data_IF_831099434111
#
_entry.id   IF_831099434111
#
_cell.length_a   1.000
_cell.length_b   1.000
_cell.length_c   1.000
_cell.angle_alpha   90.00
_cell.angle_beta   90.00
_cell.angle_gamma   90.00
#
_symmetry.space_group_name_H-M   'P 1'
#
loop_
_entity.id
_entity.type
_entity.pdbx_description
1 polymer ?
#
# COMPACT_ATOMS: atom_id res chain seq x y z
N UNK A 1 -62.73 -80.57 -3.82
CA UNK A 1 -62.24 -79.50 -3.00
C UNK A 1 -61.11 -79.32 -3.65
N UNK A 2 -61.76 -77.59 -3.92
CA UNK A 2 -60.40 -76.79 -4.58
C UNK A 2 -59.33 -76.57 -3.41
N UNK A 3 -58.30 -76.47 -4.19
CA UNK A 3 -57.32 -76.27 -3.50
C UNK A 3 -57.49 -74.61 -3.39
N UNK A 4 -57.51 -73.98 -2.41
CA UNK A 4 -57.42 -72.70 -2.11
C UNK A 4 -56.28 -72.21 -3.02
N UNK A 5 -55.46 -71.72 -3.54
CA UNK A 5 -53.83 -71.37 -3.77
C UNK A 5 -53.86 -69.89 -2.77
N UNK A 6 -52.77 -70.10 -1.99
CA UNK A 6 -52.46 -69.10 -1.12
C UNK A 6 -51.88 -67.62 -1.77
N UNK A 7 -52.44 -66.28 -1.43
CA UNK A 7 -52.03 -65.36 -1.93
C UNK A 7 -51.15 -65.23 -1.42
N UNK A 8 -49.80 -64.42 -2.07
CA UNK A 8 -49.01 -63.36 -1.28
C UNK A 8 -49.05 -62.34 -1.56
N UNK A 9 -48.52 -61.73 -0.04
CA UNK A 9 -48.75 -60.42 -0.12
C UNK A 9 -47.59 -59.62 0.22
N UNK A 10 -47.01 -59.10 -1.24
CA UNK A 10 -45.24 -58.28 -0.53
C UNK A 10 -45.60 -56.94 -0.05
N UNK A 11 -44.94 -56.42 0.87
CA UNK A 11 -44.26 -55.18 0.97
C UNK A 11 -43.09 -54.76 0.78
N UNK A 12 -42.64 -54.04 0.55
CA UNK A 12 -41.20 -53.73 -0.15
C UNK A 12 -40.59 -52.44 0.96
N UNK A 13 -41.22 -52.17 1.99
CA UNK A 13 -40.88 -51.19 2.74
C UNK A 13 -40.93 -50.23 2.36
N UNK A 14 -40.61 -49.91 0.86
CA UNK A 14 -40.69 -48.44 1.05
C UNK A 14 -42.12 -47.41 0.02
N UNK A 15 -43.44 -48.32 0.64
CA UNK A 15 -44.57 -48.22 0.72
C UNK A 15 -45.15 -48.48 -0.54
N UNK A 16 -44.62 -49.37 -1.41
CA UNK A 16 -44.78 -50.22 -2.46
C UNK A 16 -45.44 -51.83 -2.08
N UNK A 17 -46.40 -52.24 -2.62
CA UNK A 17 -47.16 -53.51 -2.03
C UNK A 17 -47.68 -54.22 -3.52
N UNK A 18 -47.58 -55.31 -3.38
CA UNK A 18 -48.36 -56.14 -4.83
C UNK A 18 -48.55 -57.42 -4.26
N UNK A 19 -49.92 -58.05 -4.30
CA UNK A 19 -49.90 -59.01 -4.47
C UNK A 19 -50.55 -59.70 -5.44
N UNK A 20 -50.00 -61.03 -5.51
CA UNK A 20 -49.52 -62.56 -6.83
C UNK A 20 -49.11 -63.03 -6.57
N UNK A 21 -49.80 -64.10 -7.16
CA UNK A 21 -49.49 -65.96 -6.83
C UNK A 21 -48.09 -66.47 -7.87
N UNK A 22 -47.46 -65.07 -8.70
CA UNK A 22 -45.98 -65.23 -9.14
C UNK A 22 -44.87 -64.53 -8.96
N UNK A 23 -43.92 -64.75 -9.23
CA UNK A 23 -42.37 -64.27 -8.82
C UNK A 23 -42.71 -62.72 -8.72
N UNK A 24 -41.95 -62.01 -7.76
CA UNK A 24 -42.43 -60.58 -8.20
C UNK A 24 -40.94 -60.00 -8.47
N UNK A 25 -40.80 -59.01 -8.70
CA UNK A 25 -39.76 -57.65 -8.90
C UNK A 25 -39.73 -56.65 -8.70
N UNK A 26 -39.11 -55.96 -7.28
CA UNK A 26 -39.22 -54.43 -7.16
C UNK A 26 -37.94 -53.94 -7.23
N UNK A 27 -37.75 -52.62 -7.83
CA UNK A 27 -36.93 -51.55 -7.87
C UNK A 27 -36.70 -50.75 -6.85
N UNK A 28 -35.74 -50.02 -5.69
CA UNK A 28 -35.81 -49.79 -4.98
C UNK A 28 -35.11 -48.48 -5.85
N UNK A 29 -35.68 -47.21 -5.89
CA UNK A 29 -35.20 -45.98 -6.60
C UNK A 29 -34.49 -44.85 -5.36
N UNK A 30 -33.94 -45.68 -4.49
CA UNK A 30 -33.32 -44.76 -3.08
C UNK A 30 -32.68 -45.91 -2.65
N UNK A 31 -31.47 -45.02 -2.01
CA UNK A 31 -30.23 -46.31 -1.29
C UNK A 31 -30.74 -46.26 0.08
N UNK A 32 -30.61 -47.25 0.83
CA UNK A 32 -31.38 -47.24 2.43
C UNK A 32 -31.41 -48.78 3.39
N UNK A 33 -31.93 -49.04 4.42
CA UNK A 33 -32.89 -50.74 4.47
C UNK A 33 -33.97 -50.42 4.57
N UNK A 34 -34.56 -51.66 3.80
CA UNK A 34 -35.85 -51.48 3.38
C UNK A 34 -36.43 -52.96 4.44
N UNK A 35 -37.21 -53.47 5.15
CA UNK A 35 -38.15 -54.07 5.69
C UNK A 35 -38.96 -54.63 4.59
N UNK A 36 -38.34 -55.80 3.88
CA UNK A 36 -39.19 -56.68 2.89
C UNK A 36 -40.29 -57.82 3.80
N UNK A 37 -41.19 -57.93 3.58
CA UNK A 37 -42.50 -58.91 4.26
C UNK A 37 -43.06 -59.54 3.16
N UNK A 38 -43.04 -60.66 3.67
CA UNK A 38 -43.88 -61.86 2.51
C UNK A 38 -44.99 -62.13 4.11
N UNK A 39 -46.37 -61.68 3.34
CA UNK A 39 -47.36 -62.52 3.86
C UNK A 39 -48.02 -63.62 2.84
N UNK A 40 -48.36 -64.79 3.52
CA UNK A 40 -48.66 -65.62 2.77
C UNK A 40 -50.30 -65.92 3.70
N UNK A 41 -51.14 -66.08 2.95
CA UNK A 41 -52.79 -66.15 3.43
C UNK A 41 -53.58 -66.97 2.54
N UNK A 42 -53.94 -68.09 3.06
CA UNK A 42 -54.83 -69.44 2.26
C UNK A 42 -56.08 -69.05 2.80
N UNK A 43 -56.77 -67.89 3.46
CA UNK A 43 -58.11 -68.01 3.59
C UNK A 43 -58.27 -68.39 4.94
N UNK A 44 -57.62 -69.13 5.69
CA UNK A 44 -57.74 -70.28 7.09
C UNK A 44 -56.37 -69.74 7.59
N UNK A 45 -55.27 -69.49 7.52
CA UNK A 45 -54.65 -69.04 7.84
C UNK A 45 -52.99 -68.32 7.14
N UNK A 46 -52.36 -67.01 7.84
CA UNK A 46 -51.79 -66.63 7.18
C UNK A 46 -50.21 -66.64 8.24
N UNK A 47 -49.45 -66.71 7.40
CA UNK A 47 -47.72 -66.03 8.05
C UNK A 47 -46.88 -65.54 7.22
N UNK A 48 -46.39 -65.19 8.03
CA UNK A 48 -45.32 -63.74 7.45
C UNK A 48 -43.62 -63.82 7.66
N UNK A 49 -43.18 -63.27 6.85
CA UNK A 49 -41.85 -63.74 6.79
C UNK A 49 -41.75 -62.15 6.16
N UNK A 50 -40.26 -61.89 7.14
CA UNK A 50 -39.10 -60.45 6.93
C UNK A 50 -37.63 -60.32 6.91
N UNK A 51 -37.43 -59.87 6.08
CA UNK A 51 -36.47 -59.54 5.78
C UNK A 51 -35.56 -58.25 5.51
N UNK A 52 -34.22 -57.63 5.97
CA UNK A 52 -34.26 -56.76 5.37
C UNK A 52 -33.11 -56.69 3.84
N UNK A 53 -33.82 -55.71 3.19
CA UNK A 53 -32.40 -55.61 1.96
C UNK A 53 -31.85 -54.17 2.37
N UNK A 54 -30.74 -54.51 1.94
CA UNK A 54 -30.00 -52.72 1.87
C UNK A 54 -29.52 -52.66 0.50
N UNK A 55 -29.86 -51.07 0.41
CA UNK A 55 -29.56 -50.83 -0.89
C UNK A 55 -28.29 -49.65 -0.73
N UNK A 56 -27.13 -49.57 -1.00
CA UNK A 56 -25.79 -49.40 -1.14
C UNK A 56 -26.04 -47.77 -1.70
N UNK A 57 -25.26 -47.22 -0.57
CA UNK A 57 -24.92 -46.04 -1.79
C UNK A 57 -24.20 -45.91 -2.66
N UNK A 58 -24.11 -45.35 -3.64
CA UNK A 58 -23.21 -45.57 -4.85
C UNK A 58 -21.59 -44.30 -4.15
N UNK A 59 -20.75 -44.68 -4.48
CA UNK A 59 -19.39 -44.52 -4.24
C UNK A 59 -19.70 -43.12 -5.10
N UNK A 60 -18.84 -42.03 -3.62
CA UNK A 60 -18.79 -40.81 -4.35
C UNK A 60 -17.39 -40.99 -5.30
N UNK A 61 -17.89 -39.62 -6.01
CA UNK A 61 -16.51 -39.49 -6.97
C UNK A 61 -16.35 -37.82 -6.66
N UNK A 62 -14.86 -38.06 -6.72
CA UNK A 62 -14.43 -36.41 -6.39
C UNK A 62 -13.78 -35.88 -7.48
N UNK A 63 -14.04 -34.63 -7.45
CA UNK A 63 -13.84 -33.55 -8.61
C UNK A 63 -13.97 -32.13 -8.24
N UNK A 64 -13.39 -31.94 -8.70
CA UNK A 64 -13.05 -30.23 -8.69
C UNK A 64 -12.77 -29.66 -9.62
N UNK A 65 -12.79 -28.08 -9.34
CA UNK A 65 -11.96 -27.10 -10.23
C UNK A 65 -11.51 -25.86 -9.85
N UNK A 66 -9.98 -25.45 -9.69
CA UNK A 66 -9.55 -23.77 -9.05
C UNK A 66 -7.84 -24.17 -9.49
N UNK A 67 -7.41 -23.45 -10.10
CA UNK A 67 -6.09 -23.35 -10.46
C UNK A 67 -5.64 -21.79 -10.52
N UNK A 68 -4.61 -21.22 -10.43
CA UNK A 68 -3.80 -20.14 -9.93
C UNK A 68 -2.57 -19.92 -10.54
N UNK A 69 -2.35 -18.96 -11.00
CA UNK A 69 -0.51 -18.35 -10.95
C UNK A 69 -0.78 -16.88 -10.50
N UNK A 70 -0.12 -16.05 -9.51
CA UNK A 70 0.36 -15.14 -8.89
C UNK A 70 1.04 -14.42 -8.11
N UNK A 71 0.80 -13.24 -7.76
CA UNK A 71 2.09 -12.98 -6.71
C UNK A 71 1.46 -13.00 -5.11
N UNK A 72 1.80 -13.70 -4.31
CA UNK A 72 1.87 -13.40 -2.98
C UNK A 72 1.24 -12.02 -2.12
N UNK A 73 0.09 -11.93 -1.65
CA UNK A 73 -1.16 -12.90 -1.34
C UNK A 73 -1.95 -12.99 -2.56
N UNK A 74 -2.47 -14.60 -2.97
CA UNK A 74 -3.00 -14.84 -4.03
C UNK A 74 -3.99 -15.69 -3.59
N UNK A 75 -5.31 -15.28 -4.09
CA UNK A 75 -6.82 -16.00 -3.70
C UNK A 75 -7.27 -16.30 -4.31
N UNK A 76 -7.69 -17.82 -4.70
CA UNK A 76 -8.09 -18.78 -5.26
C UNK A 76 -9.61 -19.42 -4.71
N UNK A 77 -10.29 -19.32 -5.89
CA UNK A 77 -11.39 -20.02 -5.24
C UNK A 77 -11.75 -21.46 -6.03
N UNK A 78 -12.03 -22.48 -5.17
CA UNK A 78 -12.49 -23.89 -5.34
C UNK A 78 -13.49 -24.26 -5.67
N UNK A 79 -14.09 -24.89 -6.78
CA UNK A 79 -15.16 -25.17 -6.69
C UNK A 79 -15.17 -26.48 -7.45
N UNK A 80 -16.34 -27.35 -6.27
CA UNK A 80 -16.63 -28.42 -5.97
C UNK A 80 -17.79 -29.09 -7.11
N UNK A 81 -17.45 -29.82 -7.85
CA UNK A 81 -18.25 -30.81 -8.85
C UNK A 81 -18.19 -32.55 -8.50
N UNK A 82 -17.91 -32.61 -6.78
CA UNK A 82 -18.25 -34.02 -6.97
C UNK A 82 -19.74 -34.59 -6.46
N UNK A 83 -19.39 -36.02 -6.84
CA UNK A 83 -21.13 -36.47 -7.07
C UNK A 83 -20.77 -37.73 -5.98
N UNK A 84 -22.12 -37.78 -5.12
CA UNK A 84 -22.73 -38.61 -3.84
C UNK A 84 -21.65 -38.38 -2.47
N UNK A 85 -21.17 -36.74 -2.59
CA UNK A 85 -20.50 -37.01 -1.11
C UNK A 85 -21.45 -36.18 -0.24
N UNK A 86 -21.07 -36.30 1.14
CA UNK A 86 -21.91 -36.23 2.22
C UNK A 86 -20.95 -35.20 3.27
N UNK A 87 -19.52 -35.41 3.12
CA UNK A 87 -18.71 -34.31 3.77
C UNK A 87 -17.66 -34.24 2.45
N UNK A 88 -17.00 -33.05 2.64
CA UNK A 88 -15.86 -32.35 2.13
C UNK A 88 -14.58 -32.18 3.19
N UNK A 89 -13.52 -32.55 2.37
CA UNK A 89 -11.90 -32.31 3.34
C UNK A 89 -11.18 -31.81 2.37
N UNK A 90 -11.18 -30.26 1.71
CA UNK A 90 -9.57 -29.95 1.44
C UNK A 90 -8.45 -29.56 1.83
N UNK A 91 -7.36 -30.32 1.40
CA UNK A 91 -6.32 -29.53 1.62
C UNK A 91 -5.52 -28.74 0.77
N UNK A 92 -4.90 -27.39 0.87
CA UNK A 92 -4.99 -26.79 0.46
C UNK A 92 -2.84 -26.67 0.09
N UNK A 93 -2.29 -27.79 0.57
CA UNK A 93 -0.75 -28.25 0.33
C UNK A 93 0.14 -27.10 1.14
N UNK A 94 -0.72 -26.08 2.15
CA UNK A 94 0.24 -25.14 2.99
C UNK A 94 -0.23 -25.27 4.11
N UNK A 95 -0.26 -26.25 5.03
CA UNK A 95 -0.99 -27.03 6.24
C UNK A 95 -2.70 -26.61 6.78
N UNK A 96 -3.20 -25.86 6.05
CA UNK A 96 -4.43 -25.58 6.00
C UNK A 96 -5.45 -26.33 5.40
N UNK A 97 -6.80 -26.97 6.22
CA UNK A 97 -7.69 -27.18 5.50
C UNK A 97 -8.83 -26.98 5.84
N UNK A 98 -9.91 -27.26 5.21
CA UNK A 98 -11.39 -26.93 5.40
C UNK A 98 -12.14 -27.86 4.92
N UNK A 99 -13.67 -27.86 5.73
CA UNK A 99 -14.77 -28.63 5.01
C UNK A 99 -16.12 -27.91 4.52
N UNK A 100 -15.69 -26.69 4.00
CA UNK A 100 -16.73 -25.79 3.23
C UNK A 100 -16.85 -26.57 1.93
N UNK A 101 -18.10 -26.41 1.24
CA UNK A 101 -17.91 -27.34 -0.27
C UNK A 101 -17.29 -26.76 -1.59
N UNK A 102 -17.35 -25.41 -1.68
CA UNK A 102 -16.56 -24.83 -2.34
C UNK A 102 -16.02 -23.26 -1.61
N UNK A 103 -14.58 -23.89 -1.37
CA UNK A 103 -13.77 -23.05 -0.18
C UNK A 103 -13.20 -21.78 -1.79
N UNK A 104 -12.97 -20.65 -0.93
CA UNK A 104 -11.91 -19.57 -1.27
C UNK A 104 -10.35 -19.60 -0.56
N UNK A 105 -9.24 -19.76 -0.78
CA UNK A 105 -8.38 -20.42 0.04
C UNK A 105 -7.21 -18.69 -0.44
N UNK A 106 -6.44 -18.30 0.36
CA UNK A 106 -5.83 -17.07 0.02
C UNK A 106 -4.27 -17.85 0.60
N UNK A 107 -3.62 -18.12 -0.08
CA UNK A 107 -2.21 -18.10 -0.23
C UNK A 107 -0.92 -17.32 0.09
N UNK A 108 -0.89 -17.23 1.22
CA UNK A 108 0.22 -15.56 1.67
C UNK A 108 1.68 -15.89 1.57
N UNK A 109 2.42 -17.19 1.06
CA UNK A 109 3.80 -17.91 1.02
C UNK A 109 3.62 -17.80 -0.54
N UNK A 110 4.74 -17.80 -0.81
CA UNK A 110 5.11 -18.32 -2.16
C UNK A 110 5.70 -19.62 -2.06
N UNK A 111 5.37 -20.57 -3.37
CA UNK A 111 5.42 -22.27 -3.25
C UNK A 111 4.82 -22.45 -4.66
N UNK A 112 4.54 -23.67 -5.27
CA UNK A 112 3.94 -24.64 -5.93
C UNK A 112 2.69 -25.55 -4.96
N UNK A 113 1.63 -25.22 -5.22
CA UNK A 113 0.54 -26.22 -4.53
C UNK A 113 0.22 -26.97 -4.72
N UNK A 114 0.03 -28.42 -4.12
CA UNK A 114 -0.54 -29.53 -4.65
C UNK A 114 -2.08 -29.46 -3.91
N UNK A 115 -3.17 -29.21 -4.39
CA UNK A 115 -4.14 -29.27 -4.19
C UNK A 115 -5.49 -30.56 -3.80
N UNK A 116 -5.69 -31.15 -2.80
CA UNK A 116 -6.57 -32.41 -2.85
C UNK A 116 -7.64 -31.84 -2.37
N UNK A 117 -8.65 -33.10 -2.63
CA UNK A 117 -10.00 -32.72 -2.08
C UNK A 117 -10.34 -34.02 -1.72
N UNK A 118 -10.85 -34.69 -0.79
CA UNK A 118 -11.38 -35.82 0.15
C UNK A 118 -12.78 -35.34 0.60
N UNK A 119 -13.87 -36.78 -0.71
CA UNK A 119 -14.94 -36.86 -0.67
C UNK A 119 -15.61 -37.93 -0.27
N UNK A 120 -16.33 -37.53 1.44
CA UNK A 120 -16.64 -38.42 1.91
C UNK A 120 -18.07 -39.08 1.84
N UNK A 121 -19.03 -40.33 1.27
CA UNK A 121 -20.20 -40.82 1.29
C UNK A 121 -21.00 -40.60 2.02
N UNK A 122 -21.73 -41.48 2.02
CA UNK A 122 -23.34 -41.08 3.24
C UNK A 122 -23.02 -42.65 3.89
N UNK A 123 -22.07 -43.79 3.62
CA UNK A 123 -21.97 -44.67 4.42
C UNK A 123 -20.32 -44.22 4.65
N UNK A 124 -19.78 -43.67 4.75
CA UNK A 124 -18.24 -43.53 5.34
C UNK A 124 -17.35 -43.43 4.35
N UNK A 125 -17.88 -44.13 2.85
CA UNK A 125 -16.72 -44.69 2.07
C UNK A 125 -16.03 -43.41 1.39
N UNK A 126 -14.60 -43.16 0.85
CA UNK A 126 -13.72 -42.43 0.71
C UNK A 126 -13.09 -42.06 -0.58
N UNK A 127 -13.03 -40.90 -1.35
CA UNK A 127 -12.58 -40.77 -2.33
C UNK A 127 -11.95 -39.23 -2.14
N UNK A 128 -10.26 -39.07 -2.99
CA UNK A 128 -9.68 -38.56 -2.55
C UNK A 128 -8.92 -37.90 -4.09
N UNK A 129 -8.83 -37.12 -4.63
CA UNK A 129 -8.17 -36.05 -5.83
C UNK A 129 -7.54 -35.11 -5.24
N UNK A 130 -6.47 -35.33 -5.96
CA UNK A 130 -4.79 -35.00 -6.05
C UNK A 130 -4.68 -33.93 -7.49
N UNK A 131 -4.42 -32.50 -7.34
CA UNK A 131 -4.37 -31.91 -8.52
C UNK A 131 -2.65 -31.32 -8.02
N UNK A 132 -1.74 -31.66 -8.77
CA UNK A 132 -0.02 -31.28 -8.36
C UNK A 132 -0.48 -30.23 -8.97
N UNK A 133 0.46 -29.16 -8.72
CA UNK A 133 0.92 -27.74 -8.88
C UNK A 133 -0.37 -26.79 -9.67
N UNK A 134 -1.12 -27.22 -8.83
CA UNK A 134 -2.66 -26.33 -9.43
C UNK A 134 -2.49 -25.36 -8.99
N UNK A 135 -1.81 -24.62 -7.98
CA UNK A 135 -1.64 -23.25 -7.37
C UNK A 135 0.04 -22.81 -7.62
N UNK A 136 0.33 -21.59 -7.80
CA UNK A 136 1.78 -21.25 -8.03
C UNK A 136 1.37 -19.81 -7.75
N UNK A 137 2.49 -19.61 -6.92
CA UNK A 137 2.30 -18.26 -5.66
C UNK A 137 3.74 -17.85 -5.97
N UNK A 138 3.99 -16.68 -6.60
CA UNK A 138 5.33 -15.84 -6.62
C UNK A 138 5.25 -15.04 -5.85
N UNK A 139 7.13 -14.66 -5.21
CA UNK A 139 7.29 -13.75 -4.24
C UNK A 139 7.02 -12.33 -4.44
N UNK A 140 6.60 -11.18 -3.90
CA UNK A 140 6.60 -10.27 -4.47
C UNK A 140 7.90 -9.51 -4.08
N UNK A 141 8.12 -8.47 -4.67
CA UNK A 141 9.32 -7.68 -4.61
C UNK A 141 9.46 -6.86 -3.15
N UNK A 142 10.77 -6.80 -2.10
CA UNK A 142 10.29 -6.03 -0.97
C UNK A 142 10.90 -4.35 -1.38
N UNK A 143 10.22 -3.74 -1.62
CA UNK A 143 10.43 -2.01 -1.31
C UNK A 143 10.95 -1.01 -0.61
N UNK A 144 12.17 -0.94 -0.13
CA UNK A 144 12.90 0.27 0.63
C UNK A 144 13.57 1.36 0.33
N UNK A 145 13.32 2.43 0.92
CA UNK A 145 14.60 3.48 0.61
C UNK A 145 14.79 4.15 1.98
N UNK A 146 15.98 4.99 1.69
CA UNK A 146 16.65 5.96 2.54
C UNK A 146 16.70 7.53 1.43
N UNK A 147 16.72 8.32 2.14
CA UNK A 147 16.49 9.91 2.05
C UNK A 147 17.62 11.07 2.66
N UNK A 148 18.39 11.30 2.05
CA UNK A 148 19.12 12.42 2.77
C UNK A 148 19.68 13.17 1.57
N UNK A 149 19.47 15.15 2.06
CA UNK A 149 18.98 15.51 3.43
C UNK A 149 17.64 15.37 3.96
N UNK A 150 17.22 15.37 4.45
CA UNK A 150 15.51 15.34 4.81
C UNK A 150 14.59 16.79 4.71
N UNK A 151 15.89 17.93 5.15
CA UNK A 151 15.50 19.36 4.88
C UNK A 151 16.55 19.67 4.10
N UNK A 152 15.39 20.62 2.87
CA UNK A 152 16.04 21.10 1.45
C UNK A 152 16.01 22.36 1.21
N UNK A 153 16.26 23.29 1.22
CA UNK A 153 16.86 24.27 0.58
C UNK A 153 15.84 24.67 -1.00
N UNK A 154 14.87 25.00 -1.40
CA UNK A 154 14.35 24.77 -2.88
C UNK A 154 15.04 26.35 -3.25
N UNK A 155 14.98 26.70 -5.20
CA UNK A 155 15.43 24.93 -5.76
C UNK A 155 16.65 24.30 -6.00
N UNK A 156 17.50 24.94 -4.77
CA UNK A 156 19.55 24.56 -5.41
C UNK A 156 19.59 22.88 -4.60
N UNK A 157 19.10 22.49 -3.56
CA UNK A 157 19.94 21.65 -2.78
C UNK A 157 18.60 20.14 -3.14
N UNK A 158 20.05 19.45 -3.67
CA UNK A 158 19.20 17.88 -4.12
C UNK A 158 18.67 16.89 -2.52
N UNK A 159 18.14 16.20 -2.96
CA UNK A 159 17.59 15.22 -2.52
C UNK A 159 18.40 13.88 -2.76
N UNK A 160 19.25 13.35 -2.46
CA UNK A 160 20.10 12.00 -2.97
C UNK A 160 19.08 10.68 -2.35
N UNK A 161 17.91 9.85 -3.02
CA UNK A 161 17.39 8.54 -2.77
C UNK A 161 18.54 7.40 -3.08
N UNK A 162 18.39 6.45 -2.01
CA UNK A 162 19.17 5.20 -1.68
C UNK A 162 18.17 4.09 -1.62
N UNK A 163 18.17 3.78 -2.67
CA UNK A 163 17.61 1.99 -2.55
C UNK A 163 17.54 1.12 -2.23
N UNK A 164 16.92 0.69 -0.98
CA UNK A 164 17.61 -0.42 -0.14
C UNK A 164 16.67 -1.83 -0.26
N UNK A 165 15.97 -1.83 -1.36
CA UNK A 165 14.83 -2.73 -1.78
C UNK A 165 15.99 -3.70 -1.92
N UNK A 166 15.40 -5.74 -1.58
CA UNK A 166 15.90 -6.93 -1.84
C UNK A 166 16.51 -7.34 -3.50
N UNK A 167 17.21 -8.02 -3.39
CA UNK A 167 18.34 -8.32 -4.64
C UNK A 167 17.58 -8.76 -5.72
N UNK A 168 16.01 -9.36 -5.85
CA UNK A 168 15.56 -9.67 -6.91
C UNK A 168 14.33 -8.63 -7.30
N UNK A 169 14.38 -7.21 -6.79
CA UNK A 169 13.57 -6.27 -7.38
C UNK A 169 14.44 -5.72 -8.62
N UNK A 170 13.73 -5.57 -10.07
CA UNK A 170 14.70 -5.24 -10.93
C UNK A 170 14.32 -4.14 -11.66
N UNK A 171 13.46 -3.06 -11.19
CA UNK A 171 12.41 -2.74 -11.80
C UNK A 171 12.19 -1.43 -10.50
N UNK A 172 12.12 0.01 -11.16
CA UNK A 172 12.04 0.88 -9.59
C UNK A 172 10.61 1.80 -10.81
N UNK A 173 10.60 2.40 -9.90
CA UNK A 173 9.70 3.28 -10.12
C UNK A 173 9.24 4.49 -8.93
N UNK A 174 9.59 5.93 -9.02
CA UNK A 174 10.04 6.57 -7.76
C UNK A 174 8.69 7.61 -7.83
N UNK A 175 7.72 8.08 -7.09
CA UNK A 175 7.11 9.68 -7.02
C UNK A 175 7.66 10.51 -5.81
N UNK A 176 8.05 11.43 -6.27
CA UNK A 176 8.46 12.03 -5.47
C UNK A 176 7.68 13.24 -4.28
N UNK A 177 6.29 13.17 -4.55
CA UNK A 177 5.17 13.63 -4.31
C UNK A 177 4.90 14.90 -4.91
N UNK A 178 5.77 15.95 -5.73
CA UNK A 178 5.64 16.84 -6.18
C UNK A 178 5.09 16.88 -7.72
N UNK A 179 4.70 15.49 -8.35
CA UNK A 179 4.22 15.27 -9.52
C UNK A 179 5.30 14.82 -10.60
N UNK A 180 6.45 14.90 -10.21
CA UNK A 180 7.70 14.47 -11.03
C UNK A 180 8.41 12.28 -10.62
N UNK A 181 8.54 11.60 -11.39
CA UNK A 181 9.06 10.31 -11.14
C UNK A 181 9.87 10.48 -11.86
N UNK A 182 10.59 8.81 -11.24
CA UNK A 182 11.76 8.37 -11.93
C UNK A 182 12.13 6.90 -11.84
N UNK A 183 12.72 6.32 -12.59
CA UNK A 183 12.89 4.87 -13.06
C UNK A 183 14.71 4.34 -12.40
N UNK A 184 15.14 5.58 -12.54
CA UNK A 184 16.71 5.45 -12.07
C UNK A 184 16.51 4.68 -10.90
N UNK A 185 17.76 3.28 -10.23
CA UNK A 185 17.63 3.00 -8.85
C UNK A 185 17.95 4.04 -7.82
N UNK A 186 18.86 4.85 -7.90
CA UNK A 186 19.53 5.30 -6.83
C UNK A 186 19.17 6.94 -7.53
N UNK A 187 17.85 7.77 -7.71
CA UNK A 187 17.83 8.85 -8.20
C UNK A 187 18.33 10.06 -7.61
N UNK A 188 18.42 11.32 -7.78
CA UNK A 188 18.50 12.46 -7.10
C UNK A 188 17.78 13.26 -7.58
N UNK A 189 17.12 14.02 -6.76
CA UNK A 189 15.59 14.55 -7.34
C UNK A 189 15.99 16.00 -6.72
N UNK A 190 15.10 17.21 -7.27
CA UNK A 190 15.25 18.70 -6.72
C UNK A 190 14.23 18.84 -6.60
N UNK A 191 13.49 19.91 -5.57
CA UNK A 191 11.85 19.88 -5.34
C UNK A 191 12.48 21.48 -5.71
N UNK A 192 10.97 22.18 -6.59
CA UNK A 192 11.16 23.74 -6.98
C UNK A 192 10.28 24.45 -6.28
N UNK A 193 9.17 23.63 -5.54
CA UNK A 193 8.09 24.47 -4.34
C UNK A 193 8.42 24.07 -2.88
N UNK A 194 8.49 25.08 -1.75
CA UNK A 194 8.69 24.58 -0.70
C UNK A 194 7.03 23.70 -0.28
N UNK A 195 7.55 22.76 0.41
CA UNK A 195 6.27 21.95 0.94
C UNK A 195 7.01 20.76 1.83
N UNK A 196 6.38 19.75 2.04
CA UNK A 196 6.29 18.47 3.07
C UNK A 196 5.82 17.60 2.24
N UNK A 197 6.83 16.52 1.79
CA UNK A 197 6.67 15.59 0.59
C UNK A 197 6.43 13.84 1.53
N UNK A 198 5.51 13.80 0.66
CA UNK A 198 5.42 12.08 0.57
C UNK A 198 6.19 11.05 -0.32
N UNK A 199 7.04 10.54 -0.42
CA UNK A 199 7.86 9.92 -1.77
C UNK A 199 7.55 8.31 -1.53
N UNK A 200 7.00 7.91 -2.63
CA UNK A 200 6.68 6.46 -2.61
C UNK A 200 8.02 5.79 -3.81
N UNK A 201 8.36 4.70 -3.53
CA UNK A 201 9.09 3.33 -4.02
C UNK A 201 7.91 2.74 -4.63
N UNK A 202 7.66 1.99 -5.89
CA UNK A 202 7.41 0.70 -6.52
C UNK A 202 8.36 0.33 -7.23
N UNK A 203 9.10 -1.48 -6.52
CA UNK A 203 10.15 -2.14 -6.78
C UNK A 203 8.88 -3.13 -7.07
N UNK A 204 9.31 -3.86 -8.38
CA UNK A 204 9.37 -4.73 -9.27
C UNK A 204 10.31 -5.85 -9.46
N UNK A 205 9.96 -7.12 -9.56
CA UNK A 205 10.66 -8.57 -10.19
C UNK A 205 10.29 -8.79 -11.19
N UNK A 206 10.93 -10.25 -11.15
CA UNK A 206 11.61 -10.59 -12.45
C UNK A 206 10.01 -11.14 -12.85
N UNK A 207 9.26 -11.39 -11.74
CA UNK A 207 8.07 -12.23 -11.37
C UNK A 207 6.61 -11.39 -11.81
N UNK A 208 6.78 -9.98 -12.04
CA UNK A 208 6.26 -8.65 -12.20
C UNK A 208 5.01 -8.79 -10.85
N UNK A 209 5.79 -8.87 -9.84
CA UNK A 209 5.27 -8.56 -8.98
C UNK A 209 5.72 -7.26 -7.68
N UNK A 210 4.85 -6.39 -8.12
CA UNK A 210 5.75 -4.96 -7.21
C UNK A 210 5.05 -4.94 -5.98
N UNK A 211 5.79 -4.24 -5.37
CA UNK A 211 5.66 -3.96 -3.89
C UNK A 211 5.70 -2.22 -3.74
N UNK A 212 4.93 -1.40 -3.48
CA UNK A 212 5.34 0.16 -2.72
C UNK A 212 6.13 0.12 -1.52
N UNK A 213 6.15 1.06 -1.59
CA UNK A 213 6.85 1.61 -0.02
C UNK A 213 6.87 3.37 -0.19
N UNK A 214 5.98 3.44 0.92
CA UNK A 214 5.54 5.18 1.11
C UNK A 214 6.15 5.72 2.83
N UNK A 215 6.84 6.80 2.10
CA UNK A 215 7.42 7.08 3.45
C UNK A 215 7.20 8.98 3.46
N UNK A 216 5.67 8.80 4.84
CA UNK A 216 5.11 10.24 4.91
C UNK A 216 6.30 11.10 5.56
N UNK A 217 6.21 12.63 4.97
CA UNK A 217 6.82 13.34 5.44
C UNK A 217 8.52 12.99 4.98
N UNK A 218 8.70 12.49 3.89
CA UNK A 218 10.38 12.17 3.46
C UNK A 218 11.30 13.31 3.58
N UNK A 219 10.94 14.28 2.89
CA UNK A 219 11.51 15.58 2.59
C UNK A 219 10.67 16.94 3.31
N UNK A 220 10.76 17.92 3.87
CA UNK A 220 10.38 19.03 4.40
C UNK A 220 11.68 20.35 2.87
N UNK A 221 10.71 21.17 2.26
CA UNK A 221 11.25 21.71 1.34
C UNK A 221 11.12 23.13 1.79
N UNK A 222 11.92 23.91 2.57
CA UNK A 222 11.86 25.38 2.28
C UNK A 222 12.39 26.35 1.52
N UNK A 223 11.56 27.87 1.45
CA UNK A 223 12.07 28.70 1.04
C UNK A 223 14.07 29.06 0.95
N UNK A 224 14.91 28.36 0.49
CA UNK A 224 15.90 29.63 1.07
C UNK A 224 15.94 31.07 0.52
N UNK A 225 17.41 31.68 1.53
CA UNK A 225 17.42 32.89 1.70
C UNK A 225 16.19 33.80 2.87
N UNK A 226 16.81 34.23 3.51
CA UNK A 226 16.77 35.33 4.86
C UNK A 226 16.97 36.71 4.37
N UNK A 227 16.50 37.83 4.90
CA UNK A 227 17.15 39.17 4.92
C UNK A 227 16.50 39.87 6.52
N UNK A 228 17.37 40.38 7.44
CA UNK A 228 16.85 40.77 8.43
C UNK A 228 17.75 42.10 8.53
N UNK A 229 16.95 43.23 9.25
CA UNK A 229 17.98 44.83 9.45
C UNK A 229 17.72 44.94 11.01
N UNK A 230 18.64 45.85 11.61
CA UNK A 230 18.93 45.73 13.13
C UNK A 230 18.34 47.64 12.81
N UNK A 231 17.86 47.26 14.36
CA UNK A 231 17.16 49.03 13.98
C UNK A 231 17.69 50.13 14.61
N UNK A 232 18.96 49.80 15.49
CA UNK A 232 19.65 51.04 14.99
C UNK A 232 21.15 50.72 14.96
N UNK A 233 21.98 51.46 14.81
CA UNK A 233 23.33 51.65 14.73
C UNK A 233 24.34 52.70 14.96
N UNK A 234 25.41 52.28 14.86
CA UNK A 234 26.94 53.46 15.77
C UNK A 234 27.49 53.36 15.02
N UNK A 235 27.50 54.83 13.92
CA UNK A 235 28.57 54.72 12.84
C UNK A 235 30.04 55.32 13.79
N UNK A 236 31.15 54.69 12.67
CA UNK A 236 32.36 54.51 13.10
C UNK A 236 32.26 56.45 12.95
N UNK A 237 33.25 57.23 14.10
CA UNK A 237 33.06 58.60 13.96
C UNK A 237 34.67 59.26 13.98
N UNK A 238 35.63 58.20 13.13
CA UNK A 238 36.88 58.07 12.08
C UNK A 238 36.47 58.49 11.17
N UNK A 239 35.68 58.24 10.32
CA UNK A 239 35.96 58.52 9.16
C UNK A 239 34.94 57.56 8.25
N UNK A 240 34.53 57.36 6.96
CA UNK A 240 33.71 56.48 5.93
C UNK A 240 34.34 55.34 5.74
N UNK A 241 33.87 54.26 6.10
CA UNK A 241 34.72 53.13 5.89
C UNK A 241 34.09 52.40 4.79
N UNK A 242 33.00 53.35 3.58
CA UNK A 242 32.29 52.89 2.73
C UNK A 242 31.36 51.99 2.88
N UNK A 243 30.65 51.50 3.82
CA UNK A 243 29.55 50.73 3.86
C UNK A 243 30.23 49.25 4.12
N UNK A 244 31.55 49.53 4.04
CA UNK A 244 32.39 47.50 4.28
C UNK A 244 32.32 46.96 5.69
N UNK A 245 31.61 45.78 6.10
CA UNK A 245 31.18 45.43 6.90
C UNK A 245 32.10 44.46 7.17
N UNK A 246 32.58 43.23 8.13
CA UNK A 246 32.56 42.01 8.32
C UNK A 246 31.65 41.28 8.95
N UNK A 247 30.90 40.11 8.26
CA UNK A 247 29.90 39.84 8.73
C UNK A 247 30.30 38.53 9.47
N UNK A 248 31.16 38.29 10.94
CA UNK A 248 32.21 37.44 11.70
C UNK A 248 31.94 38.76 12.68
N UNK A 249 32.14 39.90 12.27
CA UNK A 249 32.79 40.80 13.50
C UNK A 249 31.32 40.94 14.63
N UNK A 250 31.13 41.52 15.22
CA UNK A 250 30.41 41.97 16.18
C UNK A 250 29.94 43.61 16.32
N UNK A 251 30.61 44.15 14.99
CA UNK A 251 30.36 45.81 15.09
C UNK A 251 29.18 45.99 14.50
N UNK A 252 28.62 47.33 14.81
CA UNK A 252 27.55 48.03 15.15
C UNK A 252 27.21 49.14 14.35
N UNK A 253 28.78 49.06 13.43
CA UNK A 253 29.29 50.68 12.86
C UNK A 253 28.76 50.82 11.63
N UNK A 254 27.91 49.67 10.81
CA UNK A 254 27.20 49.81 9.43
C UNK A 254 25.93 49.79 9.67
N UNK A 255 25.35 50.13 9.26
CA UNK A 255 23.39 49.52 8.90
C UNK A 255 23.35 48.38 7.30
N UNK A 256 23.29 47.19 7.97
CA UNK A 256 23.19 46.20 6.68
C UNK A 256 22.47 45.02 7.51
N UNK A 257 21.75 44.09 6.16
CA UNK A 257 21.35 43.25 6.62
C UNK A 257 22.17 41.94 7.14
N UNK A 258 21.45 41.43 7.91
CA UNK A 258 21.57 39.69 7.98
C UNK A 258 21.09 38.94 7.35
N UNK A 259 21.65 38.59 6.21
CA UNK A 259 21.24 37.82 5.73
C UNK A 259 22.08 36.35 4.81
N UNK A 260 21.01 35.74 4.00
CA UNK A 260 21.45 34.32 3.04
C UNK A 260 21.21 34.39 1.83
N UNK A 261 21.38 33.84 0.92
CA UNK A 261 21.23 33.48 -0.52
C UNK A 261 20.39 34.66 -1.36
N UNK A 262 20.98 35.73 -1.33
CA UNK A 262 20.30 36.94 -1.80
C UNK A 262 21.05 36.77 -3.30
N UNK A 263 20.20 36.69 -4.45
CA UNK A 263 21.14 36.94 -5.96
C UNK A 263 20.89 38.05 -6.17
N UNK A 264 19.73 38.88 -6.21
CA UNK A 264 19.87 40.43 -6.51
C UNK A 264 19.27 41.15 -5.13
N UNK A 265 20.20 42.87 -5.01
CA UNK A 265 19.90 43.13 -4.06
C UNK A 265 19.80 44.45 -4.31
N UNK A 266 18.73 45.56 -3.65
CA UNK A 266 18.94 47.12 -2.92
C UNK A 266 18.51 47.69 -1.98
N UNK A 267 19.57 48.37 -1.71
CA UNK A 267 18.45 49.04 0.03
C UNK A 267 19.14 50.35 -0.55
N UNK A 268 17.90 51.22 -0.10
CA UNK A 268 17.58 52.52 0.02
C UNK A 268 17.56 53.38 1.42
N UNK A 269 18.26 54.35 1.62
CA UNK A 269 18.21 55.15 2.85
C UNK A 269 17.80 56.64 2.38
N UNK A 270 16.91 57.11 3.46
CA UNK A 270 16.48 58.03 2.88
C UNK A 270 16.14 59.21 4.56
N UNK A 271 16.15 60.17 4.47
CA UNK A 271 16.09 61.32 5.41
C UNK A 271 14.57 61.69 5.83
N UNK A 272 14.16 62.05 7.10
CA UNK A 272 13.03 62.55 7.14
C UNK A 272 11.89 63.46 6.18
N UNK A 273 13.11 63.85 5.30
CA UNK A 273 12.40 64.63 4.04
C UNK A 273 11.97 63.85 2.84
N UNK A 274 12.61 63.09 3.01
CA UNK A 274 13.05 61.92 1.45
C UNK A 274 13.74 62.30 0.55
N UNK A 275 14.75 62.41 1.32
CA UNK A 275 15.89 62.90 0.55
C UNK A 275 16.93 62.01 0.84
N UNK A 276 17.13 60.94 -0.91
CA UNK A 276 18.51 59.72 -0.72
C UNK A 276 19.49 60.00 -0.19
N UNK A 277 20.08 58.98 0.49
CA UNK A 277 21.25 59.62 1.74
C UNK A 277 22.23 58.15 1.12
N UNK A 278 21.65 56.97 0.84
CA UNK A 278 22.50 56.29 0.58
C UNK A 278 21.37 55.04 -0.66
N UNK A 279 22.35 54.40 -1.21
CA UNK A 279 22.13 53.52 -2.35
C UNK A 279 22.82 52.23 -2.31
N UNK A 280 22.55 50.81 -2.17
CA UNK A 280 23.46 50.01 -2.36
C UNK A 280 22.85 48.62 -3.00
N UNK A 281 23.71 48.18 -4.23
CA UNK A 281 23.08 47.41 -4.89
C UNK A 281 24.11 46.17 -4.58
N UNK A 282 24.98 45.65 -4.02
CA UNK A 282 25.39 44.75 -2.70
C UNK A 282 25.24 44.31 -1.43
N UNK A 283 24.43 43.36 -1.22
CA UNK A 283 23.86 43.45 0.11
C UNK A 283 25.30 43.27 1.25
N UNK A 284 26.94 43.20 0.47
CA UNK A 284 28.13 43.17 1.83
C UNK A 284 28.71 44.79 2.12
N UNK A 285 27.46 45.50 1.10
CA UNK A 285 28.06 47.05 1.66
C UNK A 285 26.65 47.84 1.68
N UNK A 286 26.80 48.15 3.56
CA UNK A 286 25.93 48.93 4.10
C UNK A 286 25.95 50.22 4.23
N UNK A 287 24.85 50.98 4.73
CA UNK A 287 25.11 52.45 4.82
C UNK A 287 25.72 52.34 6.40
N UNK A 288 27.33 53.31 6.66
CA UNK A 288 28.24 53.63 6.93
C UNK A 288 27.79 54.86 8.09
N UNK A 289 26.24 55.28 7.72
CA UNK A 289 26.17 56.54 8.43
C UNK A 289 26.80 57.86 8.09
N UNK A 290 27.20 58.07 6.90
CA UNK A 290 27.90 59.68 6.60
C UNK A 290 27.37 59.93 4.76
N UNK A 291 27.18 60.75 4.74
CA UNK A 291 26.43 61.30 3.50
C UNK A 291 27.28 62.42 2.92
N UNK A 292 28.19 62.27 1.56
CA UNK A 292 28.73 63.42 1.30
C UNK A 292 29.92 63.65 2.07
N UNK A 293 30.65 62.98 2.56
CA UNK A 293 31.77 62.79 3.45
C UNK A 293 31.75 62.94 4.53
N UNK A 294 30.80 63.64 4.95
CA UNK A 294 30.21 63.78 6.43
C UNK A 294 29.37 62.90 7.21
N UNK A 295 29.66 62.53 8.41
CA UNK A 295 28.30 61.78 9.52
C UNK A 295 27.45 62.63 9.39
N UNK A 296 26.21 61.71 9.45
CA UNK A 296 24.80 62.63 9.23
C UNK A 296 24.33 62.55 11.11
N UNK A 297 23.67 63.56 11.58
CA UNK A 297 23.10 63.98 12.62
C UNK A 297 22.32 62.76 13.23
N UNK A 298 22.65 62.35 14.91
CA UNK A 298 21.65 61.45 15.33
C UNK A 298 19.86 62.02 15.30
N UNK A 299 19.79 60.68 14.53
CA UNK A 299 18.00 60.67 13.83
C UNK A 299 17.62 59.39 13.38
N UNK A 300 16.32 59.44 13.19
CA UNK A 300 15.78 57.75 12.60
C UNK A 300 15.93 57.92 11.29
N UNK A 301 16.23 57.36 10.45
CA UNK A 301 16.04 57.37 9.00
C UNK A 301 15.11 55.95 8.20
N UNK A 302 14.47 56.34 7.41
CA UNK A 302 14.08 55.55 6.71
C UNK A 302 14.60 54.73 5.50
N UNK A 303 14.63 53.55 5.53
CA UNK A 303 15.06 52.40 4.76
C UNK A 303 14.23 51.92 4.03
N UNK A 304 14.14 51.25 2.52
CA UNK A 304 13.67 50.11 1.81
C UNK A 304 14.66 49.16 1.67
N UNK A 305 14.87 48.03 1.72
CA UNK A 305 15.33 47.11 0.97
C UNK A 305 14.79 46.06 -0.37
N UNK A 306 14.98 45.89 -1.48
CA UNK A 306 14.24 44.87 -2.17
C UNK A 306 15.55 43.62 -2.47
N UNK A 307 14.67 42.06 -2.22
CA UNK A 307 16.04 41.21 -2.79
C UNK A 307 15.11 40.09 -3.49
N UNK A 308 15.89 39.33 -4.19
CA UNK A 308 15.43 38.42 -5.04
C UNK A 308 16.58 36.73 -4.79
N UNK A 309 15.77 36.10 -3.85
CA UNK A 309 16.84 34.94 -3.27
C UNK A 309 17.11 33.82 -4.42
N UNK A 310 17.63 33.15 -3.79
CA UNK A 310 18.38 32.08 -4.98
C UNK A 310 17.12 31.22 -5.10
N UNK A 311 15.95 30.97 -4.71
CA UNK A 311 14.68 30.32 -4.96
C UNK A 311 14.08 30.89 -6.01
N UNK A 312 14.28 32.28 -5.74
CA UNK A 312 13.33 33.05 -7.29
C UNK A 312 12.55 33.44 -6.33
N UNK A 313 12.39 33.85 -5.09
CA UNK A 313 11.60 34.58 -4.17
C UNK A 313 11.89 35.78 -4.08
N UNK A 314 10.89 36.81 -4.38
CA UNK A 314 11.27 38.23 -4.18
C UNK A 314 10.43 39.36 -3.33
N UNK A 315 11.31 40.03 -2.52
CA UNK A 315 10.57 40.52 -1.22
C UNK A 315 11.14 42.05 -0.79
N UNK A 316 10.40 42.64 -0.51
CA UNK A 316 10.30 44.06 -0.16
C UNK A 316 10.23 44.61 1.15
N UNK A 317 11.08 44.85 2.22
CA UNK A 317 10.92 45.63 3.51
C UNK A 317 11.46 46.68 3.78
N UNK A 318 10.82 47.53 4.43
CA UNK A 318 10.61 48.74 5.06
C UNK A 318 10.66 49.23 6.11
N UNK A 319 11.57 49.91 6.67
CA UNK A 319 11.37 50.49 8.04
C UNK A 319 11.79 51.66 8.87
N UNK A 320 12.14 51.76 9.63
CA UNK A 320 13.01 53.07 10.21
C UNK A 320 14.81 52.21 10.85
N UNK A 321 15.17 52.94 11.00
CA UNK A 321 16.86 52.97 11.33
C UNK A 321 17.38 54.04 12.16
N UNK A 322 18.05 53.90 13.45
CA UNK A 322 18.09 54.54 14.86
C UNK A 322 19.56 54.77 14.18
N UNK A 323 20.12 55.87 13.77
CA UNK A 323 21.37 56.37 14.10
C UNK A 323 22.19 56.51 15.56
N UNK A 324 22.79 55.97 16.19
CA UNK A 324 23.21 56.68 17.56
C UNK A 324 24.83 56.92 17.87
N UNK A 325 24.98 58.05 17.65
CA UNK A 325 26.36 58.55 18.19
C UNK A 325 26.95 58.44 19.85
#
# INVERSE_FOLDING_TARGET
TASSSAIQHWSFGDGAEEATDQPVFHTYNSWGSYNVTLLVDNGFCADAHTEVITILSPHPVASFTGSGSGCAPLAVDFNNHSSHGAQYIWDFGDDVMTSEESPTHVFTRPGVYNISLTVIGFEGQEEQIIQYGAVEVFPSASAAFVNSPTQVIVPDQPVDFVNLSEIDATEFFWDFGDGQFSTEKDPIHYYTEPGIYTVSLTANNSFNCPTTYTLEHAVEATVGGFMEFPTAFTPNTGGSNGGYYDPNALDNDVFHPHHMGILDYELVIFNKWGELLFRSTDPYIGWDGYFQGRIVRQDVYAWKATATFSSGYRTTQAGDVTLIK
#
